data_IF_704801650106
#
_entry.id   IF_704801650106
#
_cell.length_a   1.000
_cell.length_b   1.000
_cell.length_c   1.000
_cell.angle_alpha   90.00
_cell.angle_beta   90.00
_cell.angle_gamma   90.00
#
_symmetry.space_group_name_H-M   'P 1'
#
loop_
_entity.id
_entity.type
_entity.pdbx_description
1 polymer ?
#
# COMPACT_ATOMS: atom_id res chain seq x y z
N UNK A 1 -2.19 -2.01 -28.41
CA UNK A 1 -3.45 -1.52 -27.87
C UNK A 1 -3.22 -1.16 -25.96
N UNK A 2 -2.95 -2.40 -25.05
CA UNK A 2 -2.39 -2.05 -23.76
C UNK A 2 -1.72 -0.82 -23.15
N UNK A 3 -1.11 0.28 -23.80
CA UNK A 3 -1.14 1.20 -23.40
C UNK A 3 -1.83 2.70 -23.51
N UNK A 4 -3.22 2.51 -24.30
CA UNK A 4 -3.89 3.37 -24.77
C UNK A 4 -4.92 2.93 -23.62
N UNK A 5 -5.05 1.70 -23.23
CA UNK A 5 -6.16 1.38 -21.63
C UNK A 5 -5.95 2.18 -20.58
N UNK A 6 -4.66 1.77 -20.29
CA UNK A 6 -3.77 2.35 -18.88
C UNK A 6 -3.83 4.14 -19.35
N UNK A 7 -3.47 4.69 -20.20
CA UNK A 7 -3.35 6.06 -20.20
C UNK A 7 -4.82 6.68 -19.99
N UNK A 8 -5.67 5.79 -20.59
CA UNK A 8 -7.14 6.64 -20.42
C UNK A 8 -7.64 6.27 -18.96
N UNK A 9 -7.38 5.32 -18.27
CA UNK A 9 -7.84 5.22 -16.47
C UNK A 9 -6.80 5.76 -16.30
N UNK A 10 -5.80 6.25 -16.25
CA UNK A 10 -4.93 7.13 -15.58
C UNK A 10 -5.67 9.00 -15.86
N UNK A 11 -5.96 9.15 -16.85
CA UNK A 11 -6.30 10.46 -17.54
C UNK A 11 -7.91 10.56 -16.71
N UNK A 12 -9.05 9.63 -17.04
CA UNK A 12 -10.11 9.55 -16.03
C UNK A 12 -9.90 9.75 -14.59
N UNK A 13 -9.02 8.86 -13.86
CA UNK A 13 -8.43 9.63 -12.28
C UNK A 13 -7.83 10.70 -12.19
N UNK A 14 -7.35 11.50 -12.97
CA UNK A 14 -6.79 13.20 -13.04
C UNK A 14 -8.05 14.37 -13.49
N UNK A 15 -8.95 13.51 -14.08
CA UNK A 15 -9.85 14.22 -14.38
C UNK A 15 -11.22 14.45 -12.76
N UNK A 16 -11.09 12.99 -12.30
CA UNK A 16 -11.81 13.23 -11.26
C UNK A 16 -11.24 14.15 -10.11
N UNK A 17 -9.74 13.71 -9.72
CA UNK A 17 -9.07 14.45 -8.63
C UNK A 17 -8.93 15.98 -9.32
N UNK A 18 -9.57 16.26 -10.47
CA UNK A 18 -9.01 17.62 -10.42
C UNK A 18 -10.30 18.41 -10.31
N UNK A 19 -11.83 17.92 -9.98
CA UNK A 19 -12.89 17.90 -9.68
C UNK A 19 -12.92 18.17 -8.14
N UNK A 20 -12.21 17.63 -7.35
CA UNK A 20 -11.86 17.10 -5.96
C UNK A 20 -10.43 18.23 -5.44
N UNK A 21 -9.66 18.72 -6.27
CA UNK A 21 -8.77 19.92 -6.04
C UNK A 21 -9.23 20.89 -5.17
N UNK A 22 -10.54 21.43 -5.16
CA UNK A 22 -10.63 22.51 -4.26
C UNK A 22 -10.47 22.43 -3.08
N UNK A 23 -10.31 21.65 -2.30
CA UNK A 23 -9.87 21.54 -0.44
C UNK A 23 -8.58 21.38 -0.39
N UNK A 24 -7.84 22.31 -0.11
CA UNK A 24 -6.64 22.68 0.04
C UNK A 24 -6.41 22.15 1.40
N UNK A 25 -5.13 21.57 2.19
CA UNK A 25 -4.68 21.16 3.13
C UNK A 25 -3.87 22.74 3.68
N UNK A 26 -4.50 23.05 4.89
CA UNK A 26 -4.28 24.39 5.43
C UNK A 26 -3.39 24.81 5.51
N UNK A 27 -2.68 25.90 5.36
CA UNK A 27 -1.25 26.24 5.81
C UNK A 27 -0.48 25.65 7.12
N UNK A 28 0.12 25.30 7.35
CA UNK A 28 1.09 24.40 7.83
C UNK A 28 0.89 24.91 9.52
N UNK A 29 0.85 26.41 9.58
CA UNK A 29 0.81 27.84 10.52
C UNK A 29 -0.68 27.91 11.03
N UNK A 30 -1.94 27.63 9.97
CA UNK A 30 -3.12 27.81 10.69
C UNK A 30 -3.90 26.27 11.30
N UNK A 31 -2.96 25.20 10.67
CA UNK A 31 -3.38 23.94 11.34
C UNK A 31 -2.96 23.76 12.64
N UNK A 32 -1.51 24.11 13.21
CA UNK A 32 -0.82 24.47 14.48
C UNK A 32 -1.11 24.89 15.43
N UNK A 33 -2.13 26.53 15.15
CA UNK A 33 -2.61 26.89 15.76
C UNK A 33 -3.64 26.62 16.34
N UNK A 34 -4.49 25.91 15.44
CA UNK A 34 -5.87 25.06 15.62
C UNK A 34 -5.75 24.13 16.52
N UNK A 35 -4.65 23.11 16.10
CA UNK A 35 -4.12 22.12 17.00
C UNK A 35 -3.71 22.60 18.57
N UNK A 36 -2.85 23.53 18.95
CA UNK A 36 -3.03 24.17 19.98
C UNK A 36 -3.80 24.61 20.74
N UNK A 37 -4.99 25.20 20.09
CA UNK A 37 -6.01 25.82 20.88
C UNK A 37 -7.35 24.45 21.04
N UNK A 38 -7.11 23.47 20.58
CA UNK A 38 -8.18 22.35 20.28
C UNK A 38 -8.79 21.91 21.72
N UNK A 39 -9.47 21.93 22.10
CA UNK A 39 -10.41 21.72 23.17
C UNK A 39 -9.79 20.30 23.81
N UNK A 40 -9.92 19.15 23.03
CA UNK A 40 -9.76 18.43 23.33
C UNK A 40 -8.08 18.11 23.15
N UNK A 41 -7.01 18.87 22.89
CA UNK A 41 -5.68 18.71 23.01
C UNK A 41 -5.39 19.74 24.13
N UNK A 42 -5.91 20.38 24.78
CA UNK A 42 -6.21 20.93 26.02
C UNK A 42 -6.21 19.97 26.92
N UNK A 43 -7.48 19.41 27.02
CA UNK A 43 -8.07 18.41 28.00
C UNK A 43 -6.99 17.33 28.07
N UNK A 44 -6.13 16.90 27.07
CA UNK A 44 -5.22 15.88 27.59
C UNK A 44 -3.58 16.52 27.96
N UNK A 45 -3.32 17.95 27.66
CA UNK A 45 -2.13 18.55 28.29
C UNK A 45 -2.30 18.60 29.94
N UNK A 46 -3.68 18.83 30.34
CA UNK A 46 -4.54 18.84 31.62
C UNK A 46 -3.76 17.99 32.20
N UNK A 47 -4.59 16.50 32.05
CA UNK A 47 -4.00 15.32 32.31
C UNK A 47 -2.62 14.62 32.52
N UNK A 48 -2.10 14.83 31.27
CA UNK A 48 -0.48 15.18 31.12
C UNK A 48 0.16 15.58 32.36
N UNK A 49 -0.25 17.06 32.25
CA UNK A 49 0.55 17.30 33.65
C UNK A 49 0.55 16.70 35.00
N UNK A 50 -0.72 16.34 35.29
CA UNK A 50 -1.55 16.06 36.44
C UNK A 50 -0.48 14.61 36.69
N UNK A 51 -0.97 13.32 35.16
CA UNK A 51 -0.39 12.11 35.64
C UNK A 51 1.24 12.17 36.05
N UNK A 52 1.78 12.90 35.48
CA UNK A 52 3.75 13.10 34.74
C UNK A 52 4.12 13.99 35.92
N UNK A 53 3.59 14.53 36.84
CA UNK A 53 4.22 15.69 37.09
C UNK A 53 5.02 16.98 36.67
N UNK A 54 4.52 17.28 35.29
CA UNK A 54 5.30 18.08 34.56
C UNK A 54 4.89 19.44 34.41
N UNK A 55 5.07 20.64 34.83
CA UNK A 55 5.00 21.82 34.26
C UNK A 55 3.89 21.95 33.02
N UNK A 56 3.17 22.88 32.83
CA UNK A 56 2.21 23.06 32.13
C UNK A 56 3.19 23.24 30.30
N UNK A 57 3.95 24.42 30.65
CA UNK A 57 5.02 24.65 29.92
C UNK A 57 5.86 23.84 29.04
N UNK A 58 6.18 22.53 30.13
CA UNK A 58 6.98 21.37 29.48
C UNK A 58 6.10 20.68 28.55
N UNK A 59 4.59 20.48 29.00
CA UNK A 59 3.74 19.67 27.93
C UNK A 59 3.86 20.40 26.92
N UNK A 60 3.67 21.58 26.97
CA UNK A 60 3.08 22.31 25.38
C UNK A 60 3.98 22.37 24.55
N UNK A 61 5.65 22.59 25.09
CA UNK A 61 6.50 21.88 23.96
C UNK A 61 6.61 20.63 23.44
N UNK A 62 5.84 19.65 24.42
CA UNK A 62 5.72 18.22 23.88
C UNK A 62 4.65 18.08 22.87
N UNK A 63 3.85 18.80 22.94
CA UNK A 63 2.47 19.22 22.05
C UNK A 63 3.16 19.75 20.34
N UNK A 64 4.08 21.03 20.64
CA UNK A 64 4.78 21.20 19.46
C UNK A 64 5.64 20.17 18.91
N UNK A 65 6.65 19.35 19.66
CA UNK A 65 7.05 18.24 18.81
C UNK A 65 6.02 17.69 18.41
N UNK A 66 4.93 17.44 18.72
CA UNK A 66 4.08 16.21 17.98
C UNK A 66 3.74 16.99 16.74
N UNK A 67 2.96 17.94 17.10
CA UNK A 67 2.54 18.90 15.87
C UNK A 67 3.36 18.90 14.75
N UNK A 68 4.85 19.26 14.91
CA UNK A 68 5.87 19.43 14.12
C UNK A 68 6.03 18.32 13.39
N UNK A 69 6.32 17.38 14.42
CA UNK A 69 5.77 15.77 13.29
C UNK A 69 5.29 15.15 12.76
N UNK A 70 3.82 15.69 12.95
CA UNK A 70 2.71 15.24 12.66
C UNK A 70 2.19 15.96 10.77
N UNK A 71 2.22 17.71 11.40
CA UNK A 71 1.58 18.63 10.37
C UNK A 71 2.59 18.55 8.95
N UNK A 72 2.07 18.29 8.14
CA UNK A 72 3.47 18.66 6.95
C UNK A 72 3.66 19.54 6.96
N UNK A 73 4.70 20.13 5.86
CA UNK A 73 4.87 21.27 5.44
C UNK A 73 4.63 21.32 3.75
N UNK A 74 3.51 21.58 3.61
CA UNK A 74 3.00 21.23 1.80
C UNK A 74 3.54 22.52 0.67
N UNK A 75 4.66 21.94 0.18
CA UNK A 75 5.26 22.83 -1.09
C UNK A 75 4.41 22.25 -2.30
N UNK A 76 3.72 23.41 -2.79
CA UNK A 76 2.24 23.28 -3.95
C UNK A 76 3.38 23.03 -5.37
N UNK A 77 4.48 23.44 -5.37
CA UNK A 77 5.72 23.66 -6.63
C UNK A 77 6.47 22.50 -6.71
N UNK A 78 6.54 22.02 -5.39
CA UNK A 78 7.65 20.69 -4.95
C UNK A 78 6.46 19.53 -5.37
N UNK A 79 5.36 19.64 -5.40
CA UNK A 79 4.89 18.32 -5.38
C UNK A 79 4.44 17.93 -6.95
N UNK A 80 3.95 18.84 -7.81
CA UNK A 80 3.72 19.13 -9.10
C UNK A 80 4.97 18.74 -10.01
N UNK A 81 5.57 19.57 -9.54
CA UNK A 81 7.15 19.68 -10.81
C UNK A 81 8.24 19.14 -10.88
N UNK A 82 8.46 18.38 -9.10
CA UNK A 82 9.62 17.60 -9.28
C UNK A 82 9.22 16.38 -8.72
N UNK A 83 8.01 16.25 -7.63
CA UNK A 83 7.90 14.75 -7.07
C UNK A 83 7.01 13.72 -8.15
N UNK A 84 5.87 14.50 -9.12
CA UNK A 84 5.49 13.75 -9.84
C UNK A 84 6.24 13.43 -11.05
N UNK A 85 6.97 14.10 -11.53
CA UNK A 85 8.07 13.71 -12.60
C UNK A 85 9.73 12.63 -11.96
N UNK A 86 9.51 13.16 -11.08
CA UNK A 86 10.79 11.90 -10.06
C UNK A 86 9.69 10.46 -9.69
N UNK A 87 8.31 10.73 -9.50
CA UNK A 87 8.05 9.39 -9.55
C UNK A 87 7.35 8.81 -10.95
N UNK A 88 6.84 9.32 -12.15
CA UNK A 88 7.00 8.83 -13.31
C UNK A 88 8.28 8.20 -13.76
N UNK A 89 9.38 9.10 -13.09
CA UNK A 89 10.82 8.38 -14.14
C UNK A 89 10.92 7.41 -13.63
N UNK A 90 11.35 7.58 -12.24
CA UNK A 90 11.61 5.72 -11.09
C UNK A 90 10.59 4.72 -11.46
N UNK A 91 9.52 5.03 -11.75
CA UNK A 91 8.45 4.08 -11.73
C UNK A 91 8.54 3.54 -13.25
N UNK A 92 8.43 4.32 -14.30
CA UNK A 92 9.19 3.72 -15.62
C UNK A 92 10.03 3.25 -15.96
N UNK A 93 11.09 3.17 -14.84
CA UNK A 93 12.18 2.64 -14.84
C UNK A 93 11.97 1.43 -14.16
N UNK A 94 11.52 1.21 -12.95
CA UNK A 94 10.86 -0.13 -12.71
C UNK A 94 10.06 -0.77 -13.39
N UNK A 95 9.09 -0.41 -13.51
CA UNK A 95 7.55 -1.08 -13.66
C UNK A 95 7.27 -0.20 -14.92
N UNK A 96 6.07 -1.51 -15.66
CA UNK A 96 5.09 -0.97 -16.09
C UNK A 96 3.42 -0.75 -15.30
N UNK A 97 3.56 0.55 -15.10
CA UNK A 97 2.27 0.61 -14.35
C UNK A 97 1.04 0.36 -15.15
N UNK A 98 -0.15 -0.04 -14.02
CA UNK A 98 -1.69 -0.96 -15.33
C UNK A 98 -2.59 -0.05 -14.16
N UNK A 99 -3.39 0.38 -14.19
CA UNK A 99 -5.11 0.88 -13.79
C UNK A 99 -5.70 0.59 -14.11
N UNK A 100 -6.64 -0.22 -13.13
CA UNK A 100 -8.22 -0.52 -13.68
C UNK A 100 -9.28 -0.16 -12.85
N UNK A 101 -10.42 -0.21 -13.33
CA UNK A 101 -11.29 0.13 -12.43
C UNK A 101 -12.87 -1.03 -11.93
N UNK A 102 -13.28 -1.24 -10.75
CA UNK A 102 -14.48 -2.20 -10.65
C UNK A 102 -15.65 -1.33 -11.58
N UNK A 103 -15.83 0.20 -10.66
CA UNK A 103 -16.79 0.75 -11.25
C UNK A 103 -16.45 2.16 -11.20
N UNK A 104 -15.87 2.70 -12.37
CA UNK A 104 -15.70 3.71 -12.75
C UNK A 104 -16.36 4.70 -12.65
N UNK A 105 -17.95 4.63 -13.20
CA UNK A 105 -19.17 5.15 -13.20
C UNK A 105 -19.28 5.82 -11.63
N UNK A 106 -19.22 4.97 -10.71
CA UNK A 106 -19.58 4.94 -9.20
C UNK A 106 -18.53 5.98 -8.46
N UNK A 107 -17.52 5.88 -8.76
CA UNK A 107 -16.63 7.05 -8.45
C UNK A 107 -16.65 8.55 -8.88
N UNK A 108 -17.20 8.58 -10.23
CA UNK A 108 -17.66 9.54 -10.88
C UNK A 108 -18.71 10.13 -10.48
N UNK A 109 -19.63 9.71 -9.83
CA UNK A 109 -20.68 10.02 -8.87
C UNK A 109 -20.59 10.38 -7.28
N UNK A 110 -19.54 10.38 -6.74
CA UNK A 110 -19.27 10.85 -5.79
C UNK A 110 -19.39 12.22 -5.78
N UNK A 111 -19.86 13.30 -4.64
CA UNK A 111 -20.52 14.52 -4.91
C UNK A 111 -19.13 15.48 -4.49
N UNK A 112 -18.54 16.29 -5.05
CA UNK A 112 -17.64 17.02 -5.23
C UNK A 112 -16.89 17.86 -3.82
N UNK A 113 -18.51 18.03 -2.68
CA UNK A 113 -17.60 19.14 -1.58
C UNK A 113 -17.31 17.79 -0.77
N UNK A 114 -17.90 16.20 -1.12
CA UNK A 114 -17.25 15.10 0.02
C UNK A 114 -16.42 14.78 0.53
N UNK A 115 -15.69 14.11 1.33
CA UNK A 115 -14.37 13.40 1.16
C UNK A 115 -14.24 12.13 0.95
N UNK A 116 -13.33 12.03 0.12
CA UNK A 116 -12.91 10.77 -0.11
C UNK A 116 -11.27 10.36 0.97
N UNK A 117 -11.31 9.06 0.79
CA UNK A 117 -10.62 8.56 1.37
C UNK A 117 -10.01 7.19 0.95
N UNK A 118 -8.70 7.13 0.41
CA UNK A 118 -8.08 5.77 -0.32
C UNK A 118 -7.91 4.85 1.04
N UNK A 119 -8.15 3.10 0.88
CA UNK A 119 -7.98 2.70 1.90
C UNK A 119 -6.99 1.48 0.80
N UNK A 120 -5.99 1.04 1.18
CA UNK A 120 -4.94 0.40 0.25
C UNK A 120 -4.66 -0.72 1.12
N UNK A 121 -4.26 -1.85 0.14
CA UNK A 121 -2.84 -2.85 0.65
C UNK A 121 -1.49 -2.31 0.67
N UNK A 122 -0.75 -3.23 1.55
CA UNK A 122 0.33 -2.61 1.48
C UNK A 122 1.65 -3.81 1.25
N UNK A 123 2.30 -4.04 -0.13
CA UNK A 123 2.48 -4.61 -0.40
C UNK A 123 4.23 -4.39 -0.52
N UNK A 124 4.77 -2.58 -0.60
CA UNK A 124 6.03 -2.57 -1.17
C UNK A 124 5.93 -0.98 -0.45
N UNK A 125 7.32 -0.22 0.06
CA UNK A 125 7.57 1.11 0.32
C UNK A 125 7.55 2.03 -1.18
N UNK A 126 7.14 1.31 -2.25
CA UNK A 126 6.96 1.60 -3.63
C UNK A 126 5.51 1.82 -3.68
N UNK A 127 4.88 1.39 -2.77
CA UNK A 127 3.50 1.78 -3.16
C UNK A 127 2.90 3.34 -3.25
N UNK A 128 3.38 4.09 -2.00
CA UNK A 128 3.82 5.55 -2.25
C UNK A 128 3.92 5.93 -3.19
N UNK A 129 4.60 5.92 -3.86
CA UNK A 129 4.92 6.07 -5.03
C UNK A 129 4.32 5.86 -6.24
N UNK A 130 4.15 4.56 -6.64
CA UNK A 130 2.69 4.49 -7.36
C UNK A 130 1.59 5.26 -6.90
N UNK A 131 0.86 5.19 -6.05
CA UNK A 131 -0.08 5.41 -6.08
C UNK A 131 -0.04 7.14 -5.83
N UNK A 132 1.00 7.99 -5.31
CA UNK A 132 1.17 9.26 -5.85
C UNK A 132 1.26 9.37 -6.91
N UNK A 133 1.90 8.43 -8.24
CA UNK A 133 1.99 8.52 -9.58
C UNK A 133 0.58 8.47 -9.90
N UNK A 134 -0.40 7.60 -9.96
CA UNK A 134 -1.63 7.75 -9.87
C UNK A 134 -2.92 8.51 -9.65
N UNK A 135 -2.34 9.17 -8.45
CA UNK A 135 -3.53 10.14 -7.93
C UNK A 135 -2.42 11.37 -7.73
N UNK A 136 -1.79 11.54 -8.83
CA UNK A 136 -0.77 13.29 -8.24
C UNK A 136 -1.50 14.21 -9.26
N UNK A 137 -2.12 13.74 -10.70
CA UNK A 137 -2.95 14.61 -11.49
C UNK A 137 -4.53 15.49 -10.92
N UNK A 138 -4.32 16.32 -10.06
CA UNK A 138 -5.14 17.00 -9.61
C UNK A 138 -5.37 16.94 -8.76
N UNK A 139 -5.37 16.06 -7.18
CA UNK A 139 -5.65 16.28 -5.89
C UNK A 139 -4.52 15.96 -5.27
N UNK A 140 -4.44 17.01 -3.85
CA UNK A 140 -3.42 16.58 -3.00
C UNK A 140 -4.09 15.37 -2.51
N UNK A 141 -3.07 13.57 -2.23
CA UNK A 141 -3.62 12.88 -0.89
C UNK A 141 -2.64 13.21 -0.30
N UNK A 142 -3.57 13.03 1.28
CA UNK A 142 -2.45 13.43 2.66
C UNK A 142 -2.02 12.05 2.61
N UNK A 143 -1.10 11.38 2.53
CA UNK A 143 -0.82 10.16 3.35
C UNK A 143 -0.58 10.03 4.75
N UNK A 144 -0.94 9.39 5.08
CA UNK A 144 -0.49 8.17 6.63
C UNK A 144 0.60 7.90 6.30
N UNK A 145 1.84 8.18 6.90
CA UNK A 145 3.17 7.75 6.42
C UNK A 145 3.78 7.35 7.73
N UNK A 146 4.46 5.96 7.85
CA UNK A 146 4.84 5.36 9.10
C UNK A 146 6.76 6.14 9.38
N UNK A 147 7.35 6.12 10.75
CA UNK A 147 7.91 6.37 11.26
C UNK A 147 9.24 6.23 10.18
N UNK A 148 9.31 5.04 9.29
CA UNK A 148 10.45 4.59 8.65
C UNK A 148 10.65 5.89 7.21
N UNK A 149 10.06 6.40 6.80
CA UNK A 149 10.30 7.55 6.45
C UNK A 149 10.72 9.14 6.54
N UNK A 150 10.95 8.91 7.97
CA UNK A 150 11.74 10.19 8.78
C UNK A 150 12.97 9.79 8.71
N UNK A 151 13.75 9.28 7.51
CA UNK A 151 15.26 9.96 7.38
C UNK A 151 15.46 11.19 6.13
N UNK A 152 16.64 11.76 6.46
CA UNK A 152 16.55 12.70 4.99
C UNK A 152 17.16 12.21 4.09
N UNK A 153 16.88 12.47 3.14
CA UNK A 153 15.80 13.35 2.42
C UNK A 153 14.71 12.97 2.28
N UNK A 154 14.20 11.94 2.59
CA UNK A 154 12.79 11.08 2.71
C UNK A 154 11.70 12.00 3.37
N UNK A 155 12.15 12.76 4.60
CA UNK A 155 10.80 13.09 5.84
C UNK A 155 10.76 14.48 5.06
N UNK A 156 11.37 15.04 4.33
CA UNK A 156 11.17 16.13 3.20
C UNK A 156 10.63 16.21 2.51
N UNK A 157 11.15 14.84 1.47
CA UNK A 157 9.76 14.65 0.16
C UNK A 157 8.66 13.90 0.80
N UNK A 158 8.09 13.61 1.62
CA UNK A 158 7.15 12.85 2.63
C UNK A 158 6.29 14.24 2.59
N UNK A 159 6.83 15.50 3.60
CA UNK A 159 6.19 16.40 3.98
C UNK A 159 5.97 17.44 3.20
N UNK A 160 6.59 17.72 2.11
CA UNK A 160 6.36 18.37 0.82
C UNK A 160 5.22 17.69 -0.06
N UNK A 161 5.17 16.79 0.16
CA UNK A 161 4.03 16.22 -0.55
C UNK A 161 2.29 15.89 0.48
N UNK A 162 2.42 16.64 1.62
CA UNK A 162 1.53 16.79 2.17
C UNK A 162 1.26 15.85 3.12
N UNK A 163 2.11 14.42 3.17
CA UNK A 163 2.30 13.44 3.97
C UNK A 163 1.87 13.94 5.62
N UNK A 164 1.28 12.90 6.20
CA UNK A 164 2.01 13.30 7.69
C UNK A 164 2.73 12.32 8.15
N UNK A 165 3.33 11.92 9.60
CA UNK A 165 3.45 10.53 10.01
C UNK A 165 3.09 10.26 11.18
N UNK A 166 2.91 9.03 11.39
CA UNK A 166 2.37 8.02 12.30
C UNK A 166 3.68 7.63 12.89
N UNK A 167 3.78 7.97 14.66
CA UNK A 167 4.20 6.65 14.74
C UNK A 167 3.62 5.49 15.47
N UNK A 168 4.17 4.45 15.00
CA UNK A 168 3.63 2.87 14.85
C UNK A 168 3.84 2.49 16.20
N UNK A 169 2.54 1.84 17.15
CA UNK A 169 2.71 1.28 18.62
C UNK A 169 2.84 1.84 19.97
N UNK A 170 3.15 3.56 19.38
CA UNK A 170 2.87 4.11 20.54
C UNK A 170 1.88 4.54 20.79
N UNK A 171 1.87 4.25 22.49
CA UNK A 171 0.71 4.64 22.94
C UNK A 171 0.44 5.74 23.94
N UNK A 172 1.18 6.81 23.89
CA UNK A 172 1.38 7.96 24.55
C UNK A 172 -0.14 8.48 24.57
N UNK A 173 -0.89 9.31 25.49
CA UNK A 173 -2.44 9.62 25.09
C UNK A 173 -2.37 10.92 24.51
N UNK A 174 -1.61 11.60 24.68
CA UNK A 174 -1.18 12.87 24.32
C UNK A 174 -0.92 13.29 22.94
N UNK A 175 -0.25 12.32 22.64
CA UNK A 175 0.25 12.13 20.93
C UNK A 175 -0.79 11.80 20.13
N UNK A 176 -2.13 10.77 20.63
CA UNK A 176 -2.86 10.14 20.04
C UNK A 176 -4.02 11.50 19.91
N UNK A 177 -4.21 12.41 21.10
CA UNK A 177 -5.19 13.18 20.73
C UNK A 177 -4.75 14.55 19.96
N UNK A 178 -3.64 14.74 19.79
CA UNK A 178 -2.90 15.72 18.27
C UNK A 178 -3.29 14.74 17.18
N UNK A 179 -2.86 13.61 17.23
CA UNK A 179 -3.39 12.99 15.92
C UNK A 179 -4.44 13.14 15.92
N UNK A 180 -5.43 12.70 16.51
CA UNK A 180 -6.65 12.49 16.54
C UNK A 180 -7.46 13.89 15.47
N UNK A 181 -7.01 14.64 16.45
CA UNK A 181 -7.38 16.35 16.29
C UNK A 181 -6.55 17.07 15.02
N UNK A 182 -5.66 16.27 14.36
CA UNK A 182 -5.29 16.49 12.94
C UNK A 182 -5.94 15.67 11.92
N UNK A 183 -5.95 15.00 12.26
CA UNK A 183 -7.02 13.40 11.08
C UNK A 183 -8.56 14.64 10.96
N UNK A 184 -8.96 14.69 12.04
CA UNK A 184 -10.36 15.67 12.41
C UNK A 184 -10.15 16.91 11.65
N UNK A 185 -9.43 17.51 11.82
CA UNK A 185 -9.27 18.98 11.40
C UNK A 185 -9.33 18.48 9.56
N UNK A 186 -8.53 17.66 8.85
CA UNK A 186 -7.89 17.56 7.63
C UNK A 186 -9.77 16.82 7.37
N UNK A 187 -10.04 16.21 7.74
CA UNK A 187 -11.56 15.24 7.09
C UNK A 187 -12.19 16.78 7.08
N UNK A 188 -12.89 17.20 8.30
CA UNK A 188 -13.44 18.39 8.47
C UNK A 188 -13.59 19.33 7.33
N UNK A 189 -12.20 19.85 6.68
CA UNK A 189 -11.73 20.35 5.53
C UNK A 189 -11.81 19.87 4.40
N UNK A 190 -12.27 18.74 4.31
CA UNK A 190 -12.58 17.89 2.85
C UNK A 190 -11.16 17.46 2.30
N UNK A 191 -9.88 17.36 2.93
CA UNK A 191 -9.18 17.06 2.07
C UNK A 191 -9.04 15.63 1.88
N UNK A 192 -8.57 15.09 0.53
CA UNK A 192 -8.60 13.92 0.14
C UNK A 192 -7.27 13.19 1.13
N UNK A 193 -7.67 12.06 1.51
CA UNK A 193 -6.94 11.21 2.43
C UNK A 193 -6.49 9.58 1.92
N UNK A 194 -5.49 9.11 2.28
CA UNK A 194 -4.82 7.79 1.57
C UNK A 194 -4.27 7.05 3.16
N UNK A 195 -4.40 6.34 3.62
CA UNK A 195 -3.35 5.10 4.30
C UNK A 195 -3.91 3.69 4.24
N UNK A 196 -2.65 3.18 4.64
CA UNK A 196 -2.65 1.67 4.35
C UNK A 196 -3.22 0.99 5.94
N UNK A 197 -4.28 0.35 5.93
CA UNK A 197 -5.26 -0.08 7.40
C UNK A 197 -4.52 -1.26 7.95
N UNK A 198 -3.39 -2.04 7.07
CA UNK A 198 -2.42 -3.09 7.65
C UNK A 198 -1.52 -2.24 8.90
N UNK A 199 -1.59 -0.85 8.15
CA UNK A 199 -0.46 -0.79 9.43
C UNK A 199 1.15 -1.09 9.35
N UNK A 200 1.31 -1.76 8.46
CA UNK A 200 2.23 -2.43 8.07
C UNK A 200 3.12 -2.60 6.95
N UNK A 201 4.47 -3.10 6.14
CA UNK A 201 3.96 -4.02 4.87
C UNK A 201 3.58 -5.51 5.53
N UNK A 202 2.83 -5.90 4.38
CA UNK A 202 3.18 -7.83 4.66
C UNK A 202 3.94 -8.39 4.12
N UNK A 203 4.64 -9.21 5.13
CA UNK A 203 5.77 -9.92 5.17
C UNK A 203 5.75 -11.25 4.78
N UNK A 204 4.50 -11.79 4.26
CA UNK A 204 4.20 -13.23 4.28
C UNK A 204 3.45 -13.04 2.59
N UNK A 205 3.15 -12.35 1.82
CA UNK A 205 2.20 -11.78 0.94
C UNK A 205 0.67 -11.36 1.23
N UNK A 206 0.46 -11.58 2.12
CA UNK A 206 -1.31 -12.09 2.38
C UNK A 206 -1.70 -10.80 2.80
N UNK A 207 -2.89 -10.42 2.80
CA UNK A 207 -3.63 -9.47 3.43
C UNK A 207 -3.35 -9.11 5.07
N UNK A 208 -3.10 -8.31 6.03
CA UNK A 208 -3.14 -8.05 7.16
C UNK A 208 -4.48 -7.67 7.83
N UNK A 209 -4.22 -7.87 9.04
CA UNK A 209 -5.85 -7.48 9.74
C UNK A 209 -5.77 -6.15 9.52
N UNK A 210 -6.88 -5.41 9.77
CA UNK A 210 -6.98 -3.51 9.77
C UNK A 210 -6.52 -3.34 11.00
N UNK A 211 -5.61 -2.13 11.12
CA UNK A 211 -5.91 -1.01 12.61
C UNK A 211 -6.87 -0.29 12.48
N UNK A 212 -7.38 0.05 13.68
CA UNK A 212 -8.72 1.05 13.62
C UNK A 212 -8.32 2.05 14.07
N UNK A 213 -7.66 2.56 14.39
CA UNK A 213 -7.07 3.84 15.41
C UNK A 213 -7.46 5.17 14.11
N UNK A 214 -7.01 5.04 12.89
CA UNK A 214 -7.07 6.16 11.81
C UNK A 214 -8.49 6.02 11.39
N UNK A 215 -8.81 5.08 11.15
CA UNK A 215 -10.72 4.52 10.55
C UNK A 215 -11.61 4.98 11.46
N UNK A 216 -11.33 5.01 13.17
CA UNK A 216 -12.04 5.52 13.94
C UNK A 216 -11.93 6.90 14.15
N UNK A 217 -10.78 8.07 13.81
CA UNK A 217 -10.71 9.40 14.08
C UNK A 217 -11.39 9.72 12.45
N UNK A 218 -11.12 9.13 11.60
CA UNK A 218 -12.17 9.72 10.46
C UNK A 218 -13.35 9.68 10.66
N UNK A 219 -14.30 8.62 11.00
CA UNK A 219 -15.56 8.16 11.28
C UNK A 219 -15.82 9.06 12.72
N UNK A 220 -15.09 9.30 13.28
CA UNK A 220 -15.89 10.43 14.39
C UNK A 220 -15.81 11.91 13.55
N UNK A 221 -15.76 12.04 12.76
CA UNK A 221 -15.37 13.39 12.01
C UNK A 221 -17.54 13.81 11.99
N UNK A 222 -17.84 12.88 11.60
CA UNK A 222 -18.92 13.17 11.43
C UNK A 222 -20.16 14.01 12.69
N UNK A 223 -19.55 13.19 13.94
CA UNK A 223 -19.86 13.66 15.22
C UNK A 223 -19.67 15.21 15.16
N UNK A 224 -18.69 15.98 14.43
CA UNK A 224 -18.93 17.41 14.29
C UNK A 224 -20.14 18.17 13.98
N UNK A 225 -21.01 18.76 14.74
CA UNK A 225 -22.04 19.74 14.36
C UNK A 225 -21.69 20.73 12.85
N UNK A 226 -20.45 20.54 12.66
CA UNK A 226 -20.29 21.72 11.58
C UNK A 226 -20.14 21.04 10.22
N UNK A 227 -20.04 19.54 10.42
CA UNK A 227 -19.48 18.39 9.16
C UNK A 227 -21.13 17.96 8.84
N UNK A 228 -21.18 18.80 7.32
CA UNK A 228 -22.49 18.60 6.45
C UNK A 228 -22.23 17.41 5.49
N UNK A 229 -20.74 17.36 5.12
CA UNK A 229 -20.44 16.05 4.32
C UNK A 229 -20.66 14.30 4.38
N UNK A 230 -20.83 14.13 3.39
CA UNK A 230 -20.28 12.46 3.56
C UNK A 230 -18.53 12.13 3.04
N UNK A 231 -18.27 10.66 3.98
CA UNK A 231 -17.23 10.65 3.60
C UNK A 231 -17.03 9.13 2.76
N UNK A 232 -16.32 8.97 1.97
CA UNK A 232 -16.42 7.98 1.13
C UNK A 232 -15.10 7.21 0.79
N UNK A 233 -15.29 6.04 1.62
CA UNK A 233 -14.03 5.10 1.24
C UNK A 233 -14.02 4.33 0.27
N UNK A 234 -12.64 4.51 -0.69
CA UNK A 234 -12.79 3.87 -1.78
C UNK A 234 -11.58 3.01 -1.70
N UNK A 235 -11.84 1.54 -1.72
CA UNK A 235 -11.17 0.35 -1.85
C UNK A 235 -10.05 0.36 -2.83
N UNK A 236 -8.80 0.19 -2.56
CA UNK A 236 -7.60 0.40 -3.72
C UNK A 236 -6.49 -0.95 -3.37
N UNK A 237 -6.41 -1.56 -4.43
CA UNK A 237 -5.50 -2.94 -4.94
C UNK A 237 -4.19 -2.46 -5.36
N UNK A 238 -3.31 -3.07 -4.79
CA UNK A 238 -1.81 -3.30 -5.18
C UNK A 238 -1.23 -4.34 -5.60
N UNK A 239 -0.93 -4.81 -6.84
CA UNK A 239 0.28 -5.69 -6.46
C UNK A 239 1.21 -5.48 -7.82
N UNK A 240 2.06 -6.30 -7.80
CA UNK A 240 3.48 -6.93 -8.54
C UNK A 240 3.50 -7.58 -9.22
N UNK A 241 4.28 -8.08 -9.79
CA UNK A 241 5.43 -8.64 -10.54
C UNK A 241 6.93 -9.14 -9.78
N UNK A 242 7.36 -8.05 -9.08
CA UNK A 242 8.32 -7.92 -8.23
C UNK A 242 7.63 -6.82 -6.92
N UNK A 243 8.52 -7.55 -5.83
CA UNK A 243 8.40 -6.58 -4.85
C UNK A 243 9.69 -6.24 -4.51
N UNK A 244 10.39 -4.68 -3.98
CA UNK A 244 11.37 -4.77 -3.93
C UNK A 244 12.47 -5.16 -2.64
N UNK A 245 11.64 -5.21 -1.91
CA UNK A 245 11.92 -5.80 -0.34
C UNK A 245 11.57 -6.74 -0.21
N UNK A 246 11.22 -7.99 -1.13
CA UNK A 246 10.74 -9.00 -1.12
C UNK A 246 11.35 -10.16 -0.20
N UNK A 247 12.89 -10.53 -0.33
CA UNK A 247 13.99 -10.63 0.11
C UNK A 247 13.98 -10.81 1.91
N UNK A 248 14.27 -9.14 2.03
CA UNK A 248 13.99 -8.31 3.25
C UNK A 248 12.50 -8.92 3.95
N UNK A 249 11.59 -8.75 3.45
CA UNK A 249 10.09 -9.31 4.49
C UNK A 249 10.09 -10.99 4.43
N UNK A 250 10.78 -11.12 3.74
CA UNK A 250 10.75 -13.12 4.40
C UNK A 250 11.69 -12.99 5.53
N UNK A 251 13.11 -12.54 5.37
CA UNK A 251 13.82 -12.51 6.38
C UNK A 251 13.31 -11.88 7.59
N UNK A 252 12.89 -11.03 7.78
CA UNK A 252 11.83 -10.20 8.67
C UNK A 252 10.91 -11.05 9.76
N UNK A 253 9.97 -12.48 9.01
CA UNK A 253 9.44 -13.16 8.78
C UNK A 253 9.27 -14.48 10.19
N UNK A 254 11.07 -14.60 9.33
CA UNK A 254 12.15 -15.80 10.00
C UNK A 254 12.71 -14.93 11.45
N UNK A 255 13.02 -14.41 11.34
CA UNK A 255 14.02 -13.52 12.76
C UNK A 255 13.81 -12.08 12.60
N UNK A 256 12.87 -11.54 13.75
CA UNK A 256 12.32 -10.35 13.97
C UNK A 256 13.63 -9.58 14.39
N UNK A 257 14.83 -10.01 14.54
CA UNK A 257 16.09 -8.80 15.16
C UNK A 257 16.56 -8.98 13.63
N UNK A 258 16.61 -9.43 12.78
CA UNK A 258 17.48 -9.01 12.01
C UNK A 258 16.73 -8.56 11.07
N UNK A 259 16.41 -7.16 11.12
CA UNK A 259 15.85 -5.98 10.46
C UNK A 259 17.08 -5.40 9.81
N UNK A 260 17.60 -5.58 8.49
CA UNK A 260 18.36 -4.58 7.36
C UNK A 260 18.17 -3.47 7.82
N UNK A 261 19.39 -2.59 8.26
CA UNK A 261 19.38 -1.36 8.63
C UNK A 261 18.14 -0.18 7.11
N UNK A 262 18.05 0.56 7.49
CA UNK A 262 17.25 1.68 6.76
C UNK A 262 17.74 1.66 5.49
N UNK A 263 19.57 2.31 5.85
CA UNK A 263 20.23 2.97 4.63
C UNK A 263 20.91 1.76 3.31
N UNK A 264 21.09 0.37 3.88
CA UNK A 264 21.00 -0.61 2.55
C UNK A 264 19.83 -1.03 1.86
N UNK A 265 18.79 -0.51 2.19
CA UNK A 265 17.64 -0.38 1.15
C UNK A 265 17.77 0.18 0.36
N UNK A 266 17.54 1.80 0.76
CA UNK A 266 17.61 2.99 0.09
C UNK A 266 18.94 3.13 -0.86
N UNK A 267 20.17 2.32 -0.40
CA UNK A 267 21.00 2.31 -1.34
C UNK A 267 20.82 1.13 -2.26
N UNK A 268 20.38 0.33 -2.08
CA UNK A 268 20.03 -0.83 -3.21
C UNK A 268 18.86 -0.33 -3.88
N UNK A 269 18.12 0.46 -3.78
CA UNK A 269 16.98 1.06 -4.49
C UNK A 269 17.67 2.30 -5.28
N UNK A 270 18.79 3.06 -4.86
CA UNK A 270 19.41 4.10 -5.62
C UNK A 270 20.71 3.49 -6.65
N UNK A 271 20.88 2.52 -6.41
CA UNK A 271 22.06 1.77 -7.24
C UNK A 271 21.54 1.07 -8.16
N UNK A 272 20.14 0.64 -8.01
CA UNK A 272 19.38 -0.22 -9.22
C UNK A 272 18.79 1.09 -10.10
N UNK A 273 18.37 2.07 -9.62
CA UNK A 273 17.28 3.39 -10.38
C UNK A 273 18.73 3.55 -11.33
N UNK A 274 20.03 3.67 -10.75
CA UNK A 274 21.52 4.38 -11.35
C UNK A 274 21.95 3.34 -12.21
N UNK A 275 21.62 2.33 -11.84
CA UNK A 275 21.91 1.17 -13.08
C UNK A 275 21.16 0.96 -14.69
N UNK A 276 19.75 1.96 -14.24
CA UNK A 276 18.65 1.25 -14.86
C UNK A 276 18.82 2.49 -15.68
N UNK A 277 18.90 3.85 -15.36
CA UNK A 277 19.30 4.85 -16.18
C UNK A 277 20.21 4.42 -17.38
N UNK A 278 21.53 3.86 -16.91
CA UNK A 278 22.72 4.09 -17.93
C UNK A 278 22.32 2.45 -18.59
N UNK A 279 21.31 1.70 -18.17
CA UNK A 279 20.90 0.64 -19.25
C UNK A 279 19.96 1.53 -20.09
N UNK A 280 18.98 2.78 -19.67
CA UNK A 280 18.04 3.14 -20.75
C UNK A 280 19.06 4.13 -21.87
N UNK A 281 19.81 4.32 -21.19
CA UNK A 281 20.64 4.70 -22.42
C UNK A 281 21.22 4.05 -23.50
N UNK A 282 22.00 2.90 -23.09
CA UNK A 282 21.86 1.74 -23.91
C UNK A 282 20.99 0.99 -24.64
N UNK A 283 19.86 1.22 -24.49
CA UNK A 283 18.44 0.70 -25.08
C UNK A 283 17.99 -0.71 -23.87
N UNK A 284 19.11 -1.37 -23.34
CA UNK A 284 18.75 -2.86 -22.99
C UNK A 284 17.97 -2.36 -21.09
N UNK A 285 17.16 -1.19 -20.72
CA UNK A 285 16.54 -1.62 -19.86
C UNK A 285 15.93 -2.40 -19.87
N UNK A 286 16.13 -3.25 -17.90
CA UNK A 286 15.45 -4.21 -17.50
C UNK A 286 14.41 -3.90 -16.64
N UNK A 287 13.10 -4.07 -16.78
CA UNK A 287 12.15 -3.57 -15.89
C UNK A 287 11.63 -4.72 -14.74
N UNK A 288 11.20 -4.55 -13.81
CA UNK A 288 10.81 -5.17 -12.87
C UNK A 288 9.43 -6.09 -12.91
N UNK A 289 8.81 -6.13 -14.40
CA UNK A 289 7.73 -6.50 -14.46
C UNK A 289 6.31 -5.39 -13.96
N UNK A 290 5.34 -5.60 -13.83
CA UNK A 290 4.41 -4.91 -14.01
C UNK A 290 4.04 -4.42 -12.59
N UNK A 291 3.48 -3.10 -12.05
CA UNK A 291 2.79 -2.77 -10.36
C UNK A 291 1.17 -2.48 -11.04
N UNK A 292 0.42 -3.30 -10.79
CA UNK A 292 -0.82 -2.81 -11.45
C UNK A 292 -1.83 -2.71 -9.73
N UNK A 293 -2.68 -1.61 -9.96
CA UNK A 293 -3.32 -1.12 -8.76
C UNK A 293 -4.66 -0.95 -9.85
N UNK A 294 -5.75 -1.52 -9.08
CA UNK A 294 -6.91 -1.87 -8.87
C UNK A 294 -8.04 -0.71 -8.35
N UNK A 295 -9.18 0.26 -8.39
CA UNK A 295 -9.91 0.64 -7.32
C UNK A 295 -10.78 0.09 -7.80
N UNK A 296 -11.56 0.03 -6.54
CA UNK A 296 -12.85 -0.70 -5.85
C UNK A 296 -14.13 -0.37 -5.88
N UNK A 297 -15.29 -0.07 -5.70
CA UNK A 297 -16.34 0.25 -5.48
C UNK A 297 -16.54 1.38 -4.18
N UNK A 298 -16.71 2.53 -4.17
CA UNK A 298 -16.59 3.35 -3.05
C UNK A 298 -18.10 3.27 -2.13
N UNK A 299 -17.52 3.56 -1.27
CA UNK A 299 -18.57 2.97 0.00
C UNK A 299 -18.99 4.85 0.93
N UNK A 300 -19.80 4.91 0.91
CA UNK A 300 -20.76 5.99 2.01
C UNK A 300 -20.77 5.71 3.23
N UNK A 301 -19.85 6.18 4.14
CA UNK A 301 -19.38 6.19 5.52
C UNK A 301 -21.06 6.72 5.79
N UNK A 302 -21.84 7.67 5.47
CA UNK A 302 -23.25 7.95 5.65
C UNK A 302 -24.45 6.55 5.31
N UNK A 303 -23.94 6.14 4.65
CA UNK A 303 -25.39 4.70 3.99
C UNK A 303 -24.56 3.89 4.98
N UNK A 304 -23.63 3.76 5.48
CA UNK A 304 -23.33 2.52 6.31
C UNK A 304 -23.92 2.79 7.60
N UNK A 305 -23.45 3.83 8.97
CA UNK A 305 -24.18 4.68 9.48
C UNK A 305 -25.75 4.62 9.66
N UNK A 306 -26.39 4.61 8.40
CA UNK A 306 -27.40 4.56 8.20
C UNK A 306 -28.17 3.00 8.70
N UNK A 307 -27.55 1.85 8.68
CA UNK A 307 -27.59 0.53 9.09
C UNK A 307 -26.95 0.31 10.61
N UNK A 308 -26.01 1.17 10.75
CA UNK A 308 -25.90 1.04 12.07
C UNK A 308 -25.93 2.83 13.28
N UNK A 309 -27.30 2.59 13.56
CA UNK A 309 -27.41 3.97 14.23
C UNK A 309 -27.26 4.40 15.48
N UNK A 310 -26.35 5.53 15.91
CA UNK A 310 -25.70 5.91 17.20
C UNK A 310 -24.48 4.90 17.13
N UNK A 311 -23.60 4.16 16.57
CA UNK A 311 -22.35 3.42 16.70
C UNK A 311 -21.12 4.35 16.94
N UNK A 312 -21.24 5.69 16.70
CA UNK A 312 -19.97 6.31 16.85
C UNK A 312 -20.12 7.13 18.18
N UNK A 313 -21.02 6.90 18.94
CA UNK A 313 -21.53 7.92 19.96
C UNK A 313 -21.24 6.56 21.70
N UNK A 314 -21.07 5.30 20.91
CA UNK A 314 -20.43 4.24 21.66
C UNK A 314 -19.56 4.79 22.60
N UNK A 315 -19.35 3.92 23.91
CA UNK A 315 -17.80 3.85 24.53
C UNK A 315 -16.86 3.61 23.61
N UNK A 316 -15.68 3.53 23.83
CA UNK A 316 -14.48 3.57 22.84
C UNK A 316 -14.53 1.85 22.14
N UNK A 317 -14.45 0.91 23.27
CA UNK A 317 -14.27 -0.61 22.77
C UNK A 317 -15.37 -0.97 22.10
N UNK A 318 -16.75 -0.49 22.23
CA UNK A 318 -17.62 -1.14 21.82
C UNK A 318 -17.57 -0.53 20.35
N UNK A 319 -17.99 0.71 20.17
CA UNK A 319 -17.16 1.58 18.80
C UNK A 319 -16.12 0.86 18.27
N UNK A 320 -15.15 0.85 19.00
CA UNK A 320 -13.96 0.06 18.07
C UNK A 320 -14.30 -1.49 17.37
N UNK A 321 -15.49 -2.29 18.17
CA UNK A 321 -15.71 -3.58 17.84
C UNK A 321 -16.57 -3.45 16.74
N UNK A 322 -17.42 -2.55 16.67
CA UNK A 322 -18.53 -2.24 15.73
C UNK A 322 -17.64 -1.38 14.16
N UNK A 323 -16.96 -0.58 14.14
CA UNK A 323 -15.97 -0.26 12.91
C UNK A 323 -15.10 -1.27 12.64
N UNK A 324 -14.74 -2.50 13.38
CA UNK A 324 -13.96 -3.56 13.21
C UNK A 324 -14.91 -4.40 11.57
N UNK A 325 -15.92 -4.40 11.55
CA UNK A 325 -17.06 -5.14 10.84
C UNK A 325 -16.54 -3.75 9.25
N UNK A 326 -17.11 -2.91 9.67
CA UNK A 326 -16.33 -1.74 8.48
C UNK A 326 -15.17 -1.84 8.44
N UNK A 327 -14.53 -1.98 8.93
CA UNK A 327 -12.54 -2.28 8.54
C UNK A 327 -12.63 -3.66 8.06
N UNK A 328 -13.32 -4.37 8.30
CA UNK A 328 -13.28 -5.86 7.62
C UNK A 328 -13.86 -6.15 5.98
N UNK A 329 -15.27 -5.41 6.14
CA UNK A 329 -15.77 -5.22 4.66
C UNK A 329 -15.03 -4.12 3.81
N UNK A 330 -14.41 -3.56 3.90
CA UNK A 330 -13.33 -2.64 3.04
C UNK A 330 -12.16 -3.88 2.95
N UNK A 331 -11.89 -4.28 3.90
CA UNK A 331 -10.77 -5.51 3.65
C UNK A 331 -11.21 -6.02 2.84
N UNK A 332 -11.91 -6.89 2.68
CA UNK A 332 -12.67 -7.52 1.75
C UNK A 332 -12.96 -6.96 0.54
N UNK A 333 -12.96 -6.00 0.07
CA UNK A 333 -13.57 -5.38 -0.93
C UNK A 333 -11.71 -5.02 -1.46
N UNK A 334 -10.70 -4.78 -0.46
CA UNK A 334 -9.50 -4.29 -1.32
C UNK A 334 -9.34 -5.91 -1.69
N UNK A 335 -9.65 -7.07 -1.24
CA UNK A 335 -8.83 -8.16 -1.29
C UNK A 335 -9.50 -8.63 -2.95
N UNK A 336 -10.99 -8.44 -2.70
CA UNK A 336 -11.70 -9.04 -4.02
C UNK A 336 -11.38 -8.48 -5.56
N UNK A 337 -10.72 -7.37 -5.28
CA UNK A 337 -9.83 -6.62 -6.30
C UNK A 337 -8.55 -6.26 -6.56
N UNK A 338 -7.70 -7.30 -5.69
CA UNK A 338 -5.96 -7.68 -5.49
C UNK A 338 -6.08 -8.22 -7.35
N UNK A 339 -4.94 -6.99 -8.13
CA UNK A 339 -4.53 -7.30 -9.48
C UNK A 339 -3.50 -8.70 -9.19
N UNK A 340 -4.31 -9.53 -10.26
CA UNK A 340 -3.33 -10.91 -10.61
C UNK A 340 -2.49 -10.62 -11.40
N UNK A 341 -1.39 -10.42 -11.69
CA UNK A 341 -0.04 -10.09 -11.88
C UNK A 341 0.54 -11.71 -12.16
N UNK A 342 1.55 -11.67 -13.49
CA UNK A 342 1.46 -12.79 -13.82
C UNK A 342 2.54 -13.58 -13.21
N UNK A 343 3.02 -13.46 -11.79
CA UNK A 343 4.48 -13.70 -11.12
C UNK A 343 3.73 -14.72 -10.03
N UNK A 344 2.64 -13.79 -9.16
CA UNK A 344 1.68 -14.65 -8.44
C UNK A 344 1.06 -15.93 -9.03
N UNK A 345 0.61 -15.34 -10.04
CA UNK A 345 -0.20 -16.69 -10.71
C UNK A 345 0.68 -18.09 -10.89
N UNK A 346 2.02 -17.88 -11.79
CA UNK A 346 2.73 -18.68 -11.88
C UNK A 346 3.26 -19.40 -10.70
N UNK A 347 3.50 -18.40 -9.57
CA UNK A 347 4.05 -18.80 -8.52
C UNK A 347 2.86 -19.93 -7.53
N UNK A 348 1.79 -19.74 -7.70
CA UNK A 348 0.74 -20.16 -7.43
C UNK A 348 0.51 -21.71 -7.99
N UNK A 349 0.69 -21.83 -9.42
CA UNK A 349 0.96 -22.71 -10.29
C UNK A 349 1.65 -23.58 -9.90
N UNK A 350 3.07 -23.15 -9.62
CA UNK A 350 4.76 -24.08 -9.50
C UNK A 350 3.80 -24.80 -8.15
N UNK A 351 3.48 -23.94 -6.89
CA UNK A 351 3.43 -24.90 -5.90
C UNK A 351 2.07 -25.54 -5.54
N UNK A 352 1.53 -26.01 -6.55
CA UNK A 352 0.33 -26.94 -6.64
C UNK A 352 1.51 -28.20 -7.18
N UNK A 353 2.55 -28.04 -7.39
CA UNK A 353 3.23 -29.51 -7.33
C UNK A 353 3.98 -29.76 -5.82
N UNK A 354 3.98 -30.57 -5.45
CA UNK A 354 4.88 -31.15 -4.73
C UNK A 354 6.68 -31.53 -5.30
N UNK A 355 6.81 -31.68 -6.81
CA UNK A 355 8.04 -32.34 -7.47
C UNK A 355 8.91 -30.91 -7.85
N UNK A 356 9.67 -30.93 -7.45
CA UNK A 356 11.16 -29.92 -8.14
C UNK A 356 10.88 -29.88 -9.30
N UNK A 357 10.79 -30.96 -10.16
CA UNK A 357 10.59 -30.93 -11.62
C UNK A 357 9.84 -31.06 -12.43
N UNK A 358 9.22 -30.44 -12.93
CA UNK A 358 7.55 -30.10 -13.38
C UNK A 358 8.01 -30.04 -14.45
N UNK A 359 7.30 -30.69 -15.92
CA UNK A 359 7.15 -30.21 -17.03
C UNK A 359 6.59 -29.26 -17.19
N UNK A 360 7.28 -28.75 -18.10
CA UNK A 360 6.63 -26.88 -18.46
C UNK A 360 5.41 -26.56 -18.71
N UNK A 361 4.83 -27.89 -20.02
CA UNK A 361 3.73 -27.85 -19.91
C UNK A 361 2.14 -27.87 -19.07
N UNK A 362 2.87 -29.22 -18.08
CA UNK A 362 2.37 -29.40 -16.49
C UNK A 362 1.65 -27.81 -15.90
N UNK A 363 2.68 -26.79 -15.87
CA UNK A 363 2.86 -25.71 -15.29
C UNK A 363 1.54 -24.88 -16.19
N UNK A 364 1.87 -24.98 -17.27
CA UNK A 364 0.92 -24.30 -18.33
C UNK A 364 -0.39 -24.32 -18.09
N UNK A 365 -1.04 -25.51 -17.92
CA UNK A 365 -2.10 -25.89 -18.12
C UNK A 365 -2.66 -25.70 -16.51
N UNK A 366 -1.91 -26.08 -15.59
CA UNK A 366 -2.45 -25.04 -14.38
C UNK A 366 -2.39 -24.01 -14.32
N UNK A 367 -1.52 -22.92 -14.96
CA UNK A 367 -1.59 -21.87 -14.85
C UNK A 367 -2.88 -21.47 -15.34
N UNK A 368 -3.50 -22.21 -16.99
CA UNK A 368 -4.69 -21.80 -17.20
C UNK A 368 -5.87 -22.46 -16.71
N UNK A 369 -5.88 -23.34 -16.09
CA UNK A 369 -7.02 -23.63 -14.85
C UNK A 369 -7.47 -23.11 -13.84
N UNK A 370 -6.05 -22.01 -13.01
CA UNK A 370 -6.20 -21.34 -12.43
C UNK A 370 -6.77 -19.76 -12.49
N UNK A 371 -6.12 -19.39 -13.97
CA UNK A 371 -6.77 -18.28 -14.85
C UNK A 371 -8.18 -18.19 -14.92
N UNK A 372 -8.87 -19.31 -15.31
CA UNK A 372 -10.26 -19.69 -15.69
C UNK A 372 -10.92 -19.31 -14.40
N UNK A 373 -10.66 -20.30 -13.24
CA UNK A 373 -11.32 -20.50 -11.88
C UNK A 373 -11.47 -18.65 -11.25
N UNK A 374 -10.12 -17.89 -11.49
CA UNK A 374 -9.95 -16.48 -11.23
C UNK A 374 -11.07 -15.36 -11.87
N UNK A 375 -11.13 -15.77 -13.22
CA UNK A 375 -12.39 -15.83 -14.10
C UNK A 375 -13.65 -15.60 -13.44
N UNK A 376 -13.75 -16.92 -12.91
CA UNK A 376 -15.01 -16.95 -12.03
C UNK A 376 -15.91 -16.30 -11.01
N UNK A 377 -14.64 -16.17 -10.15
CA UNK A 377 -14.96 -15.56 -9.26
C UNK A 377 -14.81 -13.71 -10.00
N UNK A 378 -14.84 -13.19 -10.53
CA UNK A 378 -14.55 -11.90 -11.51
C UNK A 378 -13.00 -11.40 -10.98
N UNK A 379 -12.26 -12.17 -10.46
CA UNK A 379 -10.79 -12.00 -10.06
C UNK A 379 -10.23 -10.61 -11.70
N UNK A 380 -9.72 -9.76 -10.72
CA UNK A 380 -8.98 -9.01 -12.03
C UNK A 380 -7.87 -9.56 -12.86
N UNK A 381 -7.60 -10.23 -13.29
CA UNK A 381 -6.52 -10.80 -14.14
C UNK A 381 -6.38 -10.41 -15.09
N UNK A 382 -4.54 -9.38 -14.95
CA UNK A 382 -4.22 -8.55 -15.80
C UNK A 382 -3.81 -9.37 -16.94
N UNK A 383 -4.12 -8.58 -18.21
CA UNK A 383 -4.18 -9.53 -19.78
C UNK A 383 -4.63 -10.94 -19.23
N UNK A 384 -5.87 -10.90 -19.06
CA UNK A 384 -6.58 -12.58 -18.77
C UNK A 384 -6.93 -12.93 -19.88
N UNK A 385 -7.10 -11.98 -21.10
CA UNK A 385 -7.17 -12.36 -22.74
C UNK A 385 -5.75 -12.69 -23.68
N UNK A 386 -4.84 -12.40 -22.90
CA UNK A 386 -3.69 -13.14 -23.83
C UNK A 386 -3.31 -14.52 -23.76
N UNK A 387 -2.40 -15.10 -24.25
CA UNK A 387 -2.03 -16.19 -24.53
C UNK A 387 -1.62 -17.07 -22.74
N UNK A 388 -1.94 -18.09 -22.37
CA UNK A 388 -1.04 -18.32 -21.29
C UNK A 388 0.46 -18.71 -21.13
N UNK A 389 0.78 -19.02 -22.81
CA UNK A 389 2.27 -18.78 -22.47
C UNK A 389 3.13 -17.52 -22.44
N UNK A 390 2.23 -16.15 -23.05
CA UNK A 390 2.11 -14.89 -23.20
C UNK A 390 2.56 -14.29 -21.37
N UNK A 391 1.50 -14.98 -20.61
CA UNK A 391 1.73 -14.57 -19.42
C UNK A 391 2.67 -15.46 -18.78
N UNK A 392 3.09 -16.56 -19.01
CA UNK A 392 4.10 -17.39 -18.21
C UNK A 392 5.33 -16.56 -19.00
N UNK A 393 6.11 -16.51 -20.33
CA UNK A 393 6.93 -15.81 -20.26
C UNK A 393 7.39 -14.86 -19.45
N UNK A 394 6.35 -13.54 -19.30
CA UNK A 394 6.52 -12.71 -18.50
C UNK A 394 6.71 -12.66 -17.02
N UNK A 395 5.99 -13.92 -16.71
CA UNK A 395 6.79 -14.70 -14.95
C UNK A 395 7.82 -15.19 -15.20
N UNK A 396 8.52 -16.48 -16.27
CA UNK A 396 9.71 -17.13 -16.14
C UNK A 396 10.63 -15.61 -16.25
N UNK A 397 10.88 -14.65 -17.60
CA UNK A 397 11.81 -13.94 -16.98
C UNK A 397 12.26 -13.22 -15.81
N UNK A 398 10.64 -12.99 -14.74
CA UNK A 398 11.82 -12.62 -13.66
C UNK A 398 11.80 -13.77 -12.47
N UNK A 399 11.61 -14.94 -12.44
CA UNK A 399 11.66 -16.45 -12.01
C UNK A 399 13.34 -16.59 -12.20
N UNK A 400 13.26 -16.37 -13.66
CA UNK A 400 14.88 -17.12 -13.77
C UNK A 400 15.35 -15.92 -13.17
N UNK A 401 15.58 -14.08 -13.27
CA UNK A 401 16.26 -13.49 -13.28
C UNK A 401 16.24 -13.43 -11.75
N UNK A 402 15.40 -13.79 -10.59
CA UNK A 402 15.75 -13.56 -9.27
C UNK A 402 16.52 -15.42 -8.26
N UNK A 403 16.61 -16.40 -10.02
CA UNK A 403 17.24 -17.62 -9.62
C UNK A 403 15.93 -18.39 -8.65
N UNK A 404 14.80 -18.41 -9.01
CA UNK A 404 13.74 -19.43 -8.46
C UNK A 404 13.93 -20.74 -9.18
N UNK A 405 13.40 -20.19 -10.85
CA UNK A 405 13.57 -21.25 -11.82
C UNK A 405 14.75 -21.81 -12.49
N UNK A 406 14.83 -22.81 -12.97
CA UNK A 406 15.61 -23.49 -13.78
C UNK A 406 14.69 -23.97 -15.09
N UNK A 407 15.35 -23.81 -16.41
CA UNK A 407 14.88 -24.39 -17.21
C UNK A 407 15.90 -25.86 -17.70
N UNK A 408 15.05 -27.11 -17.91
CA UNK A 408 16.09 -27.84 -17.79
C UNK A 408 15.45 -28.93 -19.46
N UNK A 409 15.39 -28.90 -20.18
CA UNK A 409 14.27 -29.00 -21.61
C UNK A 409 13.66 -28.74 -21.29
N UNK A 410 12.27 -29.56 -21.08
CA UNK A 410 10.87 -29.40 -21.33
C UNK A 410 10.59 -29.16 -19.90
N UNK A 411 11.04 -29.75 -18.97
CA UNK A 411 11.04 -29.44 -17.68
C UNK A 411 11.43 -27.55 -16.71
N UNK A 412 10.72 -27.89 -15.57
CA UNK A 412 11.14 -26.25 -15.20
C UNK A 412 11.61 -27.02 -13.44
N UNK A 413 12.80 -26.52 -13.54
CA UNK A 413 13.39 -26.98 -11.84
C UNK A 413 13.10 -25.95 -11.10
N UNK A 414 12.41 -26.40 -9.81
CA UNK A 414 12.27 -24.68 -8.42
C UNK A 414 13.68 -25.20 -8.01
N UNK A 415 14.37 -24.28 -7.95
CA UNK A 415 15.55 -24.11 -6.90
C UNK A 415 15.71 -24.55 -5.64
N UNK A 416 16.29 -25.25 -5.08
CA UNK A 416 16.81 -25.40 -3.33
C UNK A 416 16.32 -23.83 -2.85
N UNK A 417 15.59 -23.76 -1.71
CA UNK A 417 15.36 -22.13 -0.99
C UNK A 417 14.36 -20.83 -1.80
N UNK A 418 14.11 -21.47 -2.95
CA UNK A 418 13.12 -20.34 -3.39
C UNK A 418 11.85 -20.29 -3.44
N UNK A 419 10.89 -21.76 -2.53
CA UNK A 419 9.67 -21.96 -2.09
C UNK A 419 8.98 -20.56 -1.31
N UNK A 420 10.08 -20.11 -0.03
CA UNK A 420 9.45 -18.77 0.64
C UNK A 420 9.44 -17.87 -0.48
N UNK A 421 9.85 -17.45 -1.39
CA UNK A 421 9.42 -16.61 -2.40
C UNK A 421 8.65 -16.39 -3.45
N UNK A 422 8.28 -17.88 -3.92
CA UNK A 422 6.97 -18.34 -4.55
C UNK A 422 5.88 -18.27 -3.42
N UNK A 423 5.87 -18.60 -2.06
CA UNK A 423 4.83 -18.67 -1.76
C UNK A 423 4.55 -17.08 -1.29
N UNK A 424 5.30 -16.09 -1.01
CA UNK A 424 5.22 -14.83 -0.84
C UNK A 424 4.17 -14.07 -1.72
N UNK A 425 4.47 -14.73 -3.16
CA UNK A 425 3.72 -13.97 -4.27
C UNK A 425 2.73 -15.07 -4.63
N UNK A 426 2.67 -16.16 -4.36
CA UNK A 426 1.17 -17.07 -4.45
C UNK A 426 0.07 -16.55 -3.42
N UNK A 427 0.79 -16.28 -2.69
CA UNK A 427 -0.15 -15.63 -1.20
C UNK A 427 -0.89 -14.81 -1.29
N UNK A 428 -0.72 -13.60 -2.07
CA UNK A 428 -0.98 -12.28 -2.52
C UNK A 428 -2.45 -13.08 -3.07
N UNK A 429 -2.81 -13.85 -4.15
CA UNK A 429 -4.06 -14.12 -4.89
C UNK A 429 -4.63 -15.18 -4.11
N UNK A 430 -3.86 -15.73 -2.69
CA UNK A 430 -4.23 -17.14 -2.41
C UNK A 430 -5.59 -16.87 -1.72
N UNK A 431 -6.21 -16.32 -1.50
CA UNK A 431 -7.70 -15.59 -1.27
C UNK A 431 -8.87 -15.56 -2.12
N UNK A 432 -8.17 -15.46 -3.39
CA UNK A 432 -9.08 -15.42 -5.24
C UNK A 432 -8.78 -17.09 -5.53
N UNK A 433 -8.00 -17.60 -4.43
CA UNK A 433 -8.03 -19.21 -5.54
C UNK A 433 -8.07 -20.30 -4.24
N UNK A 434 -9.31 -20.59 -4.07
CA UNK A 434 -9.67 -22.03 -2.45
C UNK A 434 -8.55 -23.24 -2.97
N UNK A 435 -7.14 -22.67 -3.10
CA UNK A 435 -6.01 -24.11 -2.77
C UNK A 435 -6.82 -24.79 -1.71
N UNK A 436 -7.48 -25.94 -2.26
CA UNK A 436 -7.99 -27.31 -1.43
C UNK A 436 -6.23 -27.55 -1.21
N UNK A 437 -5.04 -27.81 -0.67
CA UNK A 437 -4.02 -28.22 0.12
C UNK A 437 -3.71 -28.10 1.52
N UNK A 438 -2.85 -28.89 2.11
CA UNK A 438 -2.92 -28.89 3.04
C UNK A 438 -1.97 -26.79 3.43
N UNK A 439 -2.53 -26.53 4.43
CA UNK A 439 -1.73 -25.58 5.00
C UNK A 439 -0.29 -25.80 5.50
N UNK A 440 1.13 -25.94 4.96
CA UNK A 440 2.55 -26.08 5.68
C UNK A 440 2.57 -25.05 6.24
N UNK A 441 2.39 -24.84 7.84
CA UNK A 441 2.55 -23.67 8.64
C UNK A 441 4.40 -23.23 8.02
N UNK A 442 4.80 -22.35 8.25
CA UNK A 442 6.24 -21.59 8.04
C UNK A 442 6.83 -22.38 9.22
N UNK A 443 7.83 -23.48 8.84
CA UNK A 443 8.55 -24.02 9.49
C UNK A 443 9.52 -23.64 9.57
N UNK A 444 10.21 -22.92 10.86
CA UNK A 444 11.47 -22.20 11.54
C UNK A 444 12.57 -22.99 10.99
N UNK A 445 12.72 -23.50 9.63
CA UNK A 445 13.96 -23.83 8.67
C UNK A 445 15.65 -23.01 9.09
N UNK A 446 15.95 -23.03 9.61
CA UNK A 446 17.69 -22.68 10.24
C UNK A 446 18.50 -22.52 9.23
N UNK A 447 18.08 -22.99 7.52
CA UNK A 447 19.30 -23.10 6.41
C UNK A 447 18.73 -22.47 5.04
N UNK A 448 18.44 -20.71 5.82
CA UNK A 448 18.21 -19.76 4.26
C UNK A 448 19.62 -19.79 4.16
N UNK A 449 20.92 -19.33 4.90
CA UNK A 449 22.16 -18.97 4.44
C UNK A 449 23.21 -20.44 3.92
N UNK A 450 22.82 -21.21 3.99
CA UNK A 450 24.03 -22.20 3.37
C UNK A 450 23.73 -22.95 2.14
N UNK A 451 22.45 -22.81 1.81
CA UNK A 451 22.26 -23.13 0.15
C UNK A 451 22.32 -22.62 -1.00
N UNK A 452 23.54 -21.45 -0.76
CA UNK A 452 24.02 -21.00 -2.23
C UNK A 452 25.80 -21.53 -2.62
N UNK A 453 25.67 -22.39 -3.72
CA UNK A 453 26.70 -23.05 -3.80
C UNK A 453 27.72 -21.75 -4.28
N UNK A 454 28.54 -21.32 -3.97
CA UNK A 454 29.85 -20.74 -4.90
C UNK A 454 29.87 -21.18 -5.95
N UNK A 455 29.56 -20.66 -6.90
CA UNK A 455 30.03 -21.00 -7.94
C UNK A 455 30.72 -20.03 -8.74
N UNK A 456 32.15 -20.38 -9.01
CA UNK A 456 33.25 -19.95 -9.29
C UNK A 456 33.12 -19.54 -10.55
N UNK A 457 33.34 -18.57 -10.60
CA UNK A 457 33.60 -17.84 -11.91
C UNK A 457 34.61 -18.67 -12.73
N UNK A 458 33.66 -19.09 -13.42
CA UNK A 458 35.23 -19.81 -14.84
C UNK A 458 34.24 -19.25 -15.94
N UNK A 459 35.42 -18.69 -16.94
CA UNK A 459 35.38 -18.16 -18.13
C UNK A 459 34.46 -16.83 -18.65
#
# INVERSE_FOLDING_TARGET
>A
MTGWLGRRAIRTIHEFHARLARHQLQHARVARAALAADPVVQAAVLRHVHEHGLTEAEVHRLVDRYVNEIVPQLNVLSYYKVGYNLAKIVLNLLYRVTVDYQNEAALERIPKQDVVVYMMNHRSNVDYVVVAYVLAYGAHVSYAVGEWARVWPLEYVFKSFGSYFIRRGFREPLYHAVLERYVHLITKNGVTQGFFPEGRLSRDGRLGPPKLGLLDYICRTVLDPDFDRDIWFVPVAINFDRVLEDRALIRELVDERDRPGRLPQLWTVATYVASNVLRLATGRLKRYGRAAVNFGAPLSLRQWLATTPGVLELPKEQRLAALQHLAALLMDRIGAIIPVTAVPLAAAALLSFEQTVIPRRAVLDRMDQMRDRLRDVNAKVIRGGARILDVWDRARRMLKMRRLVVEDGDSLVVLPGARPLLEFYANSIAHLLPIRGPRVPFHKTHDVDTALPRLRRQG
#
